data_IF_094286017375
#
_entry.id   IF_094286017375
#
_cell.length_a   1.000
_cell.length_b   1.000
_cell.length_c   1.000
_cell.angle_alpha   90.00
_cell.angle_beta   90.00
_cell.angle_gamma   90.00
#
_symmetry.space_group_name_H-M   'P 1'
#
loop_
_entity.id
_entity.type
_entity.pdbx_description
1 polymer ?
#
# COMPACT_ATOMS: atom_id res chain seq x y z
N UNK A 1 19.17 -7.07 -14.05
CA UNK A 1 18.48 -6.18 -15.23
C UNK A 1 17.41 -6.56 -15.77
N UNK A 2 17.80 -7.77 -16.66
CA UNK A 2 16.71 -8.74 -17.83
C UNK A 2 15.37 -8.98 -16.90
N UNK A 3 15.56 -9.41 -15.23
CA UNK A 3 14.12 -9.82 -14.79
C UNK A 3 13.17 -8.90 -14.42
N UNK A 4 13.69 -7.84 -13.77
CA UNK A 4 12.99 -6.96 -14.21
C UNK A 4 12.40 -6.07 -15.08
N UNK A 5 12.93 -6.16 -16.08
CA UNK A 5 12.46 -5.65 -17.36
C UNK A 5 11.64 -6.61 -18.10
N UNK A 6 11.80 -7.52 -17.61
CA UNK A 6 10.43 -8.86 -17.67
C UNK A 6 9.40 -9.30 -16.75
N UNK A 7 9.62 -8.14 -15.66
CA UNK A 7 8.68 -8.31 -14.61
C UNK A 7 8.26 -9.59 -13.73
N UNK A 8 9.30 -9.95 -13.63
CA UNK A 8 9.84 -11.18 -12.68
C UNK A 8 9.54 -10.52 -11.53
N UNK A 9 8.77 -11.58 -10.82
CA UNK A 9 8.79 -11.71 -9.54
C UNK A 9 10.19 -12.23 -7.89
N UNK A 10 11.10 -12.22 -8.95
CA UNK A 10 12.44 -12.58 -7.91
C UNK A 10 13.04 -11.69 -7.66
N UNK A 11 13.45 -10.08 -8.05
CA UNK A 11 14.02 -9.25 -7.97
C UNK A 11 14.09 -8.92 -6.89
N UNK A 12 15.04 -8.56 -5.77
CA UNK A 12 14.72 -8.02 -4.11
C UNK A 12 14.10 -6.77 -4.58
N UNK A 13 13.01 -6.32 -3.70
CA UNK A 13 12.35 -4.81 -3.66
C UNK A 13 13.48 -3.52 -3.43
N UNK A 14 14.53 -4.10 -2.90
CA UNK A 14 15.71 -2.91 -3.28
C UNK A 14 16.15 -2.44 -4.19
N UNK A 15 16.53 -3.29 -5.03
CA UNK A 15 17.03 -2.96 -6.66
C UNK A 15 15.69 -2.41 -7.42
N UNK A 16 13.99 -2.64 -7.29
CA UNK A 16 13.47 -2.45 -7.83
C UNK A 16 13.03 -1.05 -7.55
N UNK A 17 13.73 -0.75 -5.71
CA UNK A 17 13.22 0.99 -5.73
C UNK A 17 14.52 1.92 -6.40
N UNK A 18 15.77 1.26 -6.13
CA UNK A 18 16.97 2.05 -6.66
C UNK A 18 17.16 2.31 -8.27
N UNK A 19 16.55 1.30 -9.03
CA UNK A 19 16.31 1.34 -10.41
C UNK A 19 15.20 2.70 -10.73
N UNK A 20 13.91 2.71 -9.97
CA UNK A 20 13.31 3.46 -10.31
C UNK A 20 13.52 5.14 -10.31
N UNK A 21 14.65 5.14 -8.69
CA UNK A 21 15.00 6.20 -8.29
C UNK A 21 15.86 6.83 -9.47
N UNK A 22 16.88 5.88 -10.16
CA UNK A 22 17.56 6.46 -11.23
C UNK A 22 16.99 6.57 -12.54
N UNK A 23 16.30 6.13 -12.88
CA UNK A 23 15.53 6.12 -14.39
C UNK A 23 14.47 7.11 -14.27
N UNK A 24 13.61 7.78 -12.80
CA UNK A 24 13.04 8.96 -12.62
C UNK A 24 11.86 8.34 -12.46
N UNK A 25 11.37 7.16 -12.39
CA UNK A 25 10.12 6.29 -12.16
C UNK A 25 9.33 6.74 -10.55
N UNK A 26 8.24 7.55 -10.77
CA UNK A 26 7.78 7.75 -9.32
C UNK A 26 7.02 7.07 -8.97
N UNK A 27 7.17 5.97 -8.03
CA UNK A 27 6.64 4.80 -7.37
C UNK A 27 5.55 5.11 -6.55
N UNK A 28 5.74 6.20 -5.85
CA UNK A 28 4.67 6.81 -4.72
C UNK A 28 4.65 8.54 -5.03
N UNK A 29 3.00 8.96 -5.03
CA UNK A 29 2.97 10.15 -5.06
C UNK A 29 2.89 10.82 -3.65
N UNK A 30 3.29 12.15 -3.89
CA UNK A 30 3.78 12.71 -2.54
C UNK A 30 2.09 13.21 -1.58
N UNK A 31 0.88 12.72 -2.77
CA UNK A 31 -0.10 13.18 -1.96
C UNK A 31 -1.03 11.73 -1.45
N UNK A 32 -0.55 10.67 -2.11
CA UNK A 32 -1.02 9.31 -1.25
C UNK A 32 -1.59 9.40 0.17
N UNK A 33 -0.39 9.87 0.95
CA UNK A 33 -0.43 10.35 2.47
C UNK A 33 -1.55 11.35 2.79
N UNK A 34 -1.84 12.31 2.18
CA UNK A 34 -3.19 13.17 2.42
C UNK A 34 -4.36 12.19 1.41
N UNK A 35 -4.39 11.96 0.40
CA UNK A 35 -5.53 10.73 -0.01
C UNK A 35 -6.10 9.52 1.24
N UNK A 36 -4.77 8.97 1.65
CA UNK A 36 -4.84 7.91 2.51
C UNK A 36 -5.20 8.28 3.80
N UNK A 37 -4.56 9.21 4.53
CA UNK A 37 -5.47 9.79 5.64
C UNK A 37 -7.52 10.52 5.17
N UNK A 38 -7.83 11.07 4.13
CA UNK A 38 -8.91 11.23 3.67
C UNK A 38 -9.70 10.06 3.76
N UNK A 39 -9.48 8.94 2.76
CA UNK A 39 -9.72 7.53 2.64
C UNK A 39 -10.00 7.05 4.36
N UNK A 40 -9.18 6.64 5.36
CA UNK A 40 -9.26 6.58 6.66
C UNK A 40 -10.26 7.61 7.40
N UNK A 41 -10.34 8.89 7.14
CA UNK A 41 -11.42 9.31 7.61
C UNK A 41 -13.10 9.30 7.13
N UNK A 42 -13.01 9.15 6.15
CA UNK A 42 -14.62 8.85 5.15
C UNK A 42 -14.54 7.21 5.74
N UNK A 43 -13.64 6.46 5.85
CA UNK A 43 -13.98 4.93 7.05
C UNK A 43 -14.62 5.37 8.47
N UNK A 44 -13.85 5.92 8.90
CA UNK A 44 -14.61 6.41 10.62
C UNK A 44 -15.65 6.92 10.59
N UNK A 45 -15.84 7.89 9.75
CA UNK A 45 -17.53 8.33 9.64
C UNK A 45 -18.30 7.13 9.84
N UNK A 46 -17.84 6.33 8.67
CA UNK A 46 -18.95 5.42 8.01
C UNK A 46 -19.27 4.16 9.18
N UNK A 47 -17.64 4.36 9.72
CA UNK A 47 -18.09 2.91 10.87
C UNK A 47 -18.82 3.59 12.28
N UNK A 48 -18.73 5.19 12.11
CA UNK A 48 -19.28 5.58 13.73
C UNK A 48 -21.26 5.77 13.37
N UNK A 49 -21.00 5.32 12.22
CA UNK A 49 -23.02 5.62 12.10
C UNK A 49 -23.59 4.21 12.04
N UNK A 50 -22.42 2.79 12.15
CA UNK A 50 -22.53 1.88 12.27
C UNK A 50 -22.43 0.97 13.23
N UNK A 51 -23.66 -0.22 13.94
CA UNK A 51 -23.69 -0.57 14.84
C UNK A 51 -22.43 -1.52 15.17
N UNK A 52 -21.97 -1.57 16.62
CA UNK A 52 -20.50 -2.49 16.42
C UNK A 52 -20.60 -3.96 16.06
N UNK A 53 -21.64 -4.29 16.10
CA UNK A 53 -22.10 -5.96 15.74
C UNK A 53 -22.21 -5.84 13.94
N UNK A 54 -22.13 -4.88 13.47
CA UNK A 54 -22.21 -5.18 11.95
C UNK A 54 -20.85 -5.28 11.44
N UNK A 55 -19.56 -4.60 11.99
CA UNK A 55 -18.38 -4.15 11.77
C UNK A 55 -17.49 -5.50 11.54
N UNK A 56 -16.55 -5.36 10.47
CA UNK A 56 -15.95 -7.00 10.31
C UNK A 56 -14.98 -6.53 11.38
N UNK A 57 -14.29 -7.77 12.03
CA UNK A 57 -13.39 -8.00 12.52
C UNK A 57 -11.98 -7.55 12.25
N UNK A 58 -11.51 -7.13 12.43
CA UNK A 58 -9.69 -6.91 12.26
C UNK A 58 -8.91 -8.40 12.63
N UNK A 59 -8.46 -8.89 11.44
CA UNK A 59 -8.31 -10.15 11.68
C UNK A 59 -6.78 -10.11 11.93
N UNK A 60 -5.80 -10.62 13.30
CA UNK A 60 -4.87 -10.18 13.05
C UNK A 60 -4.19 -10.60 11.90
N UNK A 61 -3.47 -10.11 11.20
CA UNK A 61 -2.32 -10.34 10.13
C UNK A 61 -1.25 -11.12 10.61
N UNK A 62 -1.32 -12.40 10.86
CA UNK A 62 -0.24 -13.15 10.73
C UNK A 62 0.99 -12.67 10.10
N UNK A 63 1.65 -12.01 9.47
CA UNK A 63 2.85 -11.23 9.39
C UNK A 63 4.30 -12.30 9.07
N UNK A 64 4.19 -13.49 8.92
CA UNK A 64 5.37 -14.35 9.05
C UNK A 64 6.18 -14.38 7.70
N UNK A 65 6.60 -12.97 7.28
CA UNK A 65 7.51 -12.18 6.18
C UNK A 65 8.96 -12.69 7.28
#
# INVERSE_FOLDING_TARGET
MSNIEKGSPSPEIGIVFEVASIVGVRLFDYDERNTLKERITQLDEKLTLLPKSVRHSVEDIDDAF
#
